data_IF_792344310993
#
_entry.id   IF_792344310993
#
_cell.length_a   1.000
_cell.length_b   1.000
_cell.length_c   1.000
_cell.angle_alpha   90.00
_cell.angle_beta   90.00
_cell.angle_gamma   90.00
#
_symmetry.space_group_name_H-M   'P 1'
#
loop_
_entity.id
_entity.type
_entity.pdbx_description
1 polymer ?
#
# COMPACT_ATOMS: atom_id res chain seq x y z
N UNK A 1 -11.64 7.64 -9.09
CA UNK A 1 -12.35 6.56 -8.29
C UNK A 1 -11.83 5.26 -8.54
N UNK A 2 -10.82 5.20 -9.44
CA UNK A 2 -9.88 3.52 -9.77
C UNK A 2 -8.78 3.62 -8.45
N UNK A 3 -8.44 4.90 -7.83
CA UNK A 3 -7.37 4.41 -6.72
C UNK A 3 -8.13 3.77 -5.51
N UNK A 4 -9.64 4.18 -4.93
CA UNK A 4 -10.20 3.95 -4.56
C UNK A 4 -10.39 1.83 -4.80
N UNK A 5 -10.93 1.77 -5.39
CA UNK A 5 -11.26 0.58 -6.16
C UNK A 5 -9.93 -0.37 -6.23
N UNK A 6 -8.59 0.42 -6.13
CA UNK A 6 -7.45 -0.75 -6.18
C UNK A 6 -7.30 -0.85 -4.82
N UNK A 7 -7.72 -0.10 -3.89
CA UNK A 7 -7.27 -0.14 -2.71
C UNK A 7 -8.18 -1.05 -1.99
N UNK A 8 -9.53 -1.24 -2.23
CA UNK A 8 -10.41 -2.11 -1.91
C UNK A 8 -9.94 -3.49 -2.38
N UNK A 9 -9.69 -3.37 -3.81
CA UNK A 9 -9.03 -5.06 -3.88
C UNK A 9 -8.00 -5.53 -2.80
N UNK A 10 -7.16 -4.32 -2.80
CA UNK A 10 -5.99 -4.94 -1.70
C UNK A 10 -6.51 -5.35 0.02
N UNK A 11 -7.47 -4.38 0.15
CA UNK A 11 -7.98 -4.62 1.44
C UNK A 11 -8.74 -5.75 1.70
N UNK A 12 -9.40 -6.38 0.63
CA UNK A 12 -10.48 -7.30 0.38
C UNK A 12 -9.11 -8.73 0.53
N UNK A 13 -7.78 -8.79 0.55
CA UNK A 13 -6.98 -9.78 0.30
C UNK A 13 -6.50 -9.71 2.25
N UNK A 14 -5.87 -8.22 3.13
CA UNK A 14 -5.70 -7.71 3.76
C UNK A 14 -6.43 -8.49 5.16
N UNK A 15 -7.94 -8.57 4.85
CA UNK A 15 -8.90 -9.13 5.32
C UNK A 15 -9.17 -10.48 5.62
N UNK A 16 -8.41 -10.97 4.96
CA UNK A 16 -8.64 -12.50 5.01
C UNK A 16 -6.89 -12.78 6.56
N UNK A 17 -6.45 -11.62 6.41
CA UNK A 17 -5.48 -11.79 8.09
C UNK A 17 -6.53 -10.91 8.71
N UNK A 18 -7.23 -9.83 9.19
CA UNK A 18 -7.91 -9.13 9.81
C UNK A 18 -8.81 -8.25 9.36
N UNK A 19 -10.07 -8.60 9.75
CA UNK A 19 -11.34 -8.28 9.71
C UNK A 19 -11.39 -6.77 10.08
N UNK A 20 -10.58 -6.44 11.07
CA UNK A 20 -10.49 -4.65 11.36
C UNK A 20 -9.88 -3.83 10.42
N UNK A 21 -9.81 -3.89 8.88
CA UNK A 21 -9.26 -2.82 8.46
C UNK A 21 -10.21 -2.59 7.23
N UNK A 22 -10.07 -1.41 7.47
CA UNK A 22 -10.53 -0.05 6.43
C UNK A 22 -9.94 1.15 5.86
N UNK A 23 -10.43 1.25 4.81
CA UNK A 23 -9.53 1.98 3.89
C UNK A 23 -10.56 3.43 4.19
N UNK A 24 -9.41 4.74 5.05
CA UNK A 24 -9.85 5.45 5.17
C UNK A 24 -9.56 7.20 4.01
N UNK A 25 -9.52 8.35 4.59
CA UNK A 25 -8.68 9.21 3.95
C UNK A 25 -7.41 9.30 2.86
N UNK A 26 -7.28 9.67 1.63
CA UNK A 26 -6.28 9.25 0.80
C UNK A 26 -5.69 8.07 0.08
N UNK A 27 -6.93 6.98 0.34
CA UNK A 27 -6.70 5.37 -0.15
C UNK A 27 -5.80 5.03 0.57
N UNK A 28 -6.36 5.42 2.40
CA UNK A 28 -4.86 4.68 3.20
C UNK A 28 -5.62 3.52 3.92
N UNK A 29 -5.16 2.30 4.09
CA UNK A 29 -5.85 1.36 4.51
C UNK A 29 -5.39 1.68 6.46
N UNK A 30 -6.05 1.06 7.26
CA UNK A 30 -5.77 1.35 9.00
C UNK A 30 -6.55 0.32 9.18
N UNK A 31 -5.73 -0.35 10.41
CA UNK A 31 -5.88 -1.76 11.41
C UNK A 31 -6.31 -1.00 12.70
N UNK A 32 -7.50 -0.99 12.69
CA UNK A 32 -7.74 0.03 13.82
C UNK A 32 -7.80 1.86 13.24
N UNK A 33 -6.83 2.43 14.39
CA UNK A 33 -6.77 3.58 14.24
C UNK A 33 -5.37 3.75 13.49
N UNK A 34 -4.78 2.84 13.55
CA UNK A 34 -3.40 2.89 12.76
C UNK A 34 -3.16 2.89 11.62
N UNK A 35 -2.68 3.51 10.42
CA UNK A 35 -2.07 3.33 9.07
C UNK A 35 -1.27 2.34 9.03
N UNK A 36 -1.56 1.28 7.73
CA UNK A 36 -0.67 0.28 7.65
C UNK A 36 -0.39 0.42 6.27
N UNK A 37 -1.29 0.98 5.27
CA UNK A 37 -0.74 1.57 3.72
C UNK A 37 -1.34 2.75 3.36
N UNK A 38 -0.32 3.30 2.86
CA UNK A 38 -0.17 4.90 2.57
C UNK A 38 0.04 4.53 0.94
N UNK A 39 -0.94 5.53 -0.22
CA UNK A 39 -1.20 5.44 -1.57
C UNK A 39 -0.47 6.68 -1.59
N UNK A 40 -0.15 6.89 -3.34
CA UNK A 40 -0.11 8.24 -4.24
C UNK A 40 -0.41 7.87 -5.43
N UNK A 41 -0.77 8.47 -6.29
CA UNK A 41 -1.25 8.56 -7.50
C UNK A 41 -0.39 9.58 -8.83
N UNK A 42 -0.34 8.48 -9.90
CA UNK A 42 0.82 9.98 -10.76
C UNK A 42 -0.33 9.97 -12.24
N UNK A 43 -0.73 10.55 -12.72
CA UNK A 43 -1.52 10.63 -13.78
C UNK A 43 -1.12 11.72 -15.14
N UNK A 44 -0.86 11.12 -15.74
CA UNK A 44 -0.79 11.77 -17.41
C UNK A 44 -1.03 11.11 -18.45
N UNK A 45 -1.61 12.09 -19.39
CA UNK A 45 -2.73 11.67 -20.88
C UNK A 45 -3.86 10.71 -20.21
N UNK A 46 -3.56 9.73 -21.18
CA UNK A 46 -4.51 8.45 -20.63
C UNK A 46 -4.25 7.48 -19.69
N UNK A 47 -2.62 7.74 -18.93
CA UNK A 47 -1.96 6.45 -18.50
C UNK A 47 -1.95 7.17 -16.30
N UNK A 48 -2.65 5.66 -16.08
CA UNK A 48 -3.10 6.27 -14.55
C UNK A 48 -1.74 5.56 -14.07
N UNK A 49 -0.95 5.81 -12.61
CA UNK A 49 -0.22 4.74 -11.95
C UNK A 49 -0.53 4.99 -10.72
N UNK A 50 -0.66 3.92 -10.14
CA UNK A 50 -1.51 4.21 -8.39
C UNK A 50 0.30 3.52 -7.54
N UNK A 51 0.58 3.73 -7.19
CA UNK A 51 1.64 2.81 -6.33
C UNK A 51 1.46 2.81 -4.65
N UNK A 52 1.83 2.20 -3.85
CA UNK A 52 1.31 2.28 -2.41
C UNK A 52 2.84 1.04 -1.44
N UNK A 53 2.76 1.41 -0.51
CA UNK A 53 3.62 1.42 0.78
C UNK A 53 2.68 0.69 1.67
N UNK A 54 2.99 -0.99 1.93
CA UNK A 54 2.55 -1.35 3.18
C UNK A 54 3.43 -1.97 3.96
N UNK A 55 3.52 -1.98 5.47
CA UNK A 55 3.85 -1.63 6.50
C UNK A 55 3.68 -3.50 6.82
N UNK A 56 4.50 -4.23 6.44
CA UNK A 56 4.30 -5.95 6.97
C UNK A 56 5.03 -5.89 8.01
N UNK A 57 6.28 -5.83 8.42
CA UNK A 57 7.15 -6.08 9.00
C UNK A 57 8.14 -4.96 9.56
N UNK A 58 8.01 -4.09 9.23
CA UNK A 58 9.41 -2.81 9.09
C UNK A 58 9.44 -2.40 10.16
N UNK A 59 11.04 -1.86 10.83
CA UNK A 59 11.58 -1.24 12.16
C UNK A 59 11.07 0.01 12.34
N UNK A 60 9.84 0.56 13.03
CA UNK A 60 8.73 1.48 12.81
C UNK A 60 9.32 2.27 13.89
N UNK A 61 10.71 2.40 14.70
CA UNK A 61 11.77 3.25 15.03
C UNK A 61 12.38 3.58 13.80
N UNK A 62 13.21 3.18 13.01
CA UNK A 62 14.06 3.61 11.79
C UNK A 62 12.93 4.59 11.11
N UNK A 63 11.69 3.68 11.19
CA UNK A 63 10.86 4.59 10.19
C UNK A 63 10.60 6.26 10.56
N UNK A 64 10.07 6.24 11.89
CA UNK A 64 10.18 7.80 12.67
C UNK A 64 11.33 8.17 12.72
N UNK A 65 12.47 7.66 12.74
CA UNK A 65 13.46 8.79 12.90
C UNK A 65 13.79 9.34 11.54
N UNK A 66 14.07 8.50 10.25
CA UNK A 66 13.49 8.80 8.82
C UNK A 66 13.26 10.16 8.55
N UNK A 67 11.84 10.50 9.27
CA UNK A 67 10.68 11.16 8.62
C UNK A 67 10.65 12.07 9.96
N UNK A 68 11.26 12.23 11.64
CA UNK A 68 11.23 13.32 11.99
C UNK A 68 12.11 14.33 11.51
N UNK A 69 11.57 15.35 10.80
CA UNK A 69 12.22 16.33 10.92
C UNK A 69 11.26 17.78 10.49
N UNK A 70 12.12 19.22 11.05
CA UNK A 70 11.10 19.87 11.37
C UNK A 70 10.57 20.65 9.93
N UNK A 71 9.36 20.48 10.06
CA UNK A 71 8.36 21.22 8.88
C UNK A 71 8.57 22.65 8.71
N UNK A 72 9.82 23.16 8.23
CA UNK A 72 10.00 24.52 7.88
C UNK A 72 10.08 24.44 6.39
N UNK A 73 8.66 24.97 5.56
CA UNK A 73 8.63 25.11 3.80
C UNK A 73 8.97 26.48 3.47
N UNK A 74 9.85 26.65 2.59
CA UNK A 74 10.01 27.68 1.78
C UNK A 74 8.65 28.59 1.46
N UNK A 75 8.84 29.98 1.99
CA UNK A 75 7.78 30.80 2.24
C UNK A 75 7.43 31.61 0.91
N UNK A 76 8.41 31.32 0.47
CA UNK A 76 8.49 32.39 -1.06
C UNK A 76 8.32 31.31 -2.45
N UNK A 77 7.03 30.24 -2.17
CA UNK A 77 7.32 29.30 -3.17
C UNK A 77 6.10 28.90 -2.99
N UNK A 78 5.51 28.51 -4.19
CA UNK A 78 3.62 27.76 -3.84
C UNK A 78 3.94 26.79 -2.59
N UNK A 79 2.93 27.05 -2.28
CA UNK A 79 2.71 25.91 -1.12
C UNK A 79 2.90 24.55 -1.19
N UNK A 80 3.85 23.68 -0.32
CA UNK A 80 4.26 22.74 -0.75
C UNK A 80 2.90 21.55 0.11
N UNK A 81 2.84 20.76 -0.83
CA UNK A 81 1.50 19.34 -0.29
C UNK A 81 2.11 18.69 0.75
N UNK A 82 1.97 19.19 1.98
CA UNK A 82 2.11 18.45 3.63
C UNK A 82 2.10 17.10 4.03
N UNK A 83 2.81 16.70 4.43
CA UNK A 83 2.82 15.16 5.05
C UNK A 83 1.77 15.02 5.85
N UNK A 84 0.88 14.14 6.18
CA UNK A 84 -0.53 14.32 6.84
C UNK A 84 0.26 12.84 7.67
N UNK A 85 0.66 13.39 8.88
CA UNK A 85 1.12 12.24 9.88
C UNK A 85 -0.04 11.22 10.60
N UNK A 86 0.23 10.26 10.67
CA UNK A 86 -0.60 9.37 11.16
C UNK A 86 0.32 8.15 12.24
N UNK A 87 -0.14 7.51 12.87
CA UNK A 87 0.37 6.45 13.90
C UNK A 87 0.07 5.44 12.78
N UNK A 88 1.61 4.64 12.79
CA UNK A 88 1.13 3.28 12.13
C UNK A 88 1.55 2.18 12.59
N UNK A 89 1.40 1.25 12.16
CA UNK A 89 1.54 -0.36 12.73
C UNK A 89 1.98 -0.99 11.53
N UNK A 90 2.96 -1.99 11.63
CA UNK A 90 3.21 -3.37 11.39
C UNK A 90 1.87 -4.85 10.70
N UNK A 91 1.23 -4.91 9.77
CA UNK A 91 0.62 -5.81 9.28
C UNK A 91 0.64 -7.45 10.57
N UNK A 92 2.08 -7.44 10.68
CA UNK A 92 2.32 -8.73 11.50
C UNK A 92 1.93 -8.07 12.84
N UNK A 93 1.95 -6.88 13.48
CA UNK A 93 1.80 -6.74 14.92
C UNK A 93 1.02 -7.37 15.59
N UNK A 94 -0.21 -8.40 14.84
CA UNK A 94 -1.06 -9.00 15.67
C UNK A 94 -1.34 -10.57 15.00
N UNK A 95 -0.67 -11.15 14.34
CA UNK A 95 0.24 -12.07 14.14
C UNK A 95 1.33 -12.23 13.04
N UNK A 96 2.68 -13.51 13.36
CA UNK A 96 3.17 -13.57 12.31
C UNK A 96 3.26 -13.92 11.11
N UNK A 97 3.49 -12.73 10.15
CA UNK A 97 3.10 -12.84 8.62
C UNK A 97 4.65 -12.50 7.56
N UNK A 98 4.91 -13.31 7.14
CA UNK A 98 5.59 -13.62 5.33
C UNK A 98 5.28 -12.48 4.82
N UNK A 99 6.48 -11.48 3.92
CA UNK A 99 6.09 -10.78 2.51
C UNK A 99 5.67 -11.53 1.31
N UNK A 100 6.48 -12.95 1.36
CA UNK A 100 5.81 -13.71 0.21
C UNK A 100 4.53 -14.41 0.93
N UNK A 101 3.53 -14.25 1.58
CA UNK A 101 2.44 -14.87 2.34
C UNK A 101 1.57 -13.60 1.55
N UNK A 102 1.94 -12.71 1.80
CA UNK A 102 1.15 -11.10 1.74
C UNK A 102 1.27 -10.74 0.55
N UNK A 103 1.84 -11.11 -0.87
CA UNK A 103 2.38 -10.84 -2.07
C UNK A 103 0.97 -11.79 -2.97
N UNK A 104 1.64 -13.16 -2.64
CA UNK A 104 0.49 -13.81 -3.20
C UNK A 104 -1.09 -13.54 -2.86
N UNK A 105 -2.09 -13.19 -1.48
CA UNK A 105 -3.32 -12.96 -1.23
C UNK A 105 -3.57 -11.67 -1.79
N UNK A 106 -2.37 -10.57 -1.90
CA UNK A 106 -2.68 -9.29 -3.01
C UNK A 106 -3.08 -9.63 -4.11
N UNK A 107 -1.92 -10.76 -4.72
CA UNK A 107 -1.70 -11.25 -6.40
C UNK A 107 -3.37 -12.06 -6.64
N UNK A 108 -3.58 -12.76 -5.50
CA UNK A 108 -4.65 -13.61 -5.80
C UNK A 108 -5.95 -12.92 -5.69
N UNK A 109 -5.94 -11.59 -4.57
CA UNK A 109 -7.35 -10.90 -4.98
C UNK A 109 -7.59 -10.07 -6.12
N UNK A 110 -6.00 -9.35 -7.02
CA UNK A 110 -6.10 -8.75 -8.19
C UNK A 110 -6.78 -9.59 -8.79
N UNK A 111 -6.32 -10.94 -9.14
CA UNK A 111 -6.81 -12.00 -10.44
C UNK A 111 -8.03 -12.26 -10.17
N UNK A 112 -9.02 -12.41 -9.35
CA UNK A 112 -10.04 -12.62 -8.85
C UNK A 112 -10.92 -11.83 -8.80
N UNK A 113 -10.32 -10.74 -8.66
CA UNK A 113 -11.08 -9.01 -8.65
C UNK A 113 -11.65 -9.01 -10.20
N UNK A 114 -10.40 -8.95 -10.82
CA UNK A 114 -10.19 -8.56 -12.28
C UNK A 114 -10.57 -9.44 -13.54
N UNK A 115 -11.33 -10.62 -12.65
CA UNK A 115 -11.16 -11.99 -13.53
C UNK A 115 -9.80 -12.16 -14.85
N UNK A 116 -8.50 -11.93 -14.31
CA UNK A 116 -7.57 -11.99 -15.31
C UNK A 116 -7.59 -13.65 -14.91
N UNK A 117 -7.29 -14.34 -15.76
CA UNK A 117 -6.60 -16.04 -15.83
C UNK A 117 -5.37 -15.84 -15.66
N UNK A 118 -4.83 -17.14 -14.97
CA UNK A 118 -3.79 -17.50 -14.80
C UNK A 118 -2.29 -17.26 -15.64
N UNK A 119 -2.80 -17.95 -17.11
CA UNK A 119 -2.14 -17.92 -17.71
C UNK A 119 -1.48 -17.11 -18.90
N UNK A 120 -2.19 -15.93 -18.09
CA UNK A 120 -1.55 -14.49 -18.61
C UNK A 120 -1.01 -13.97 -17.74
N UNK A 121 -0.57 -14.65 -16.60
CA UNK A 121 0.10 -13.73 -15.33
C UNK A 121 1.44 -13.98 -16.37
N UNK A 122 2.58 -13.44 -16.11
CA UNK A 122 4.32 -13.18 -16.09
C UNK A 122 4.34 -12.43 -14.84
N UNK A 123 5.25 -13.20 -13.84
CA UNK A 123 5.42 -13.00 -13.13
C UNK A 123 7.75 -12.25 -13.16
N UNK A 124 7.53 -11.30 -12.96
CA UNK A 124 9.34 -10.75 -13.11
C UNK A 124 9.98 -10.46 -11.98
N UNK A 125 10.69 -10.94 -11.64
CA UNK A 125 11.79 -11.15 -10.35
C UNK A 125 13.20 -10.96 -10.63
N UNK A 126 13.37 -9.59 -10.05
CA UNK A 126 14.99 -9.38 -10.53
C UNK A 126 15.87 -9.99 -11.63
N UNK A 127 14.64 -9.16 -12.72
CA UNK A 127 15.15 -9.37 -14.10
C UNK A 127 14.53 -11.28 -14.90
N UNK A 128 14.51 -11.75 -14.12
CA UNK A 128 14.21 -12.94 -13.95
C UNK A 128 12.44 -13.18 -14.28
N UNK A 129 12.18 -14.00 -15.72
CA UNK A 129 10.78 -14.14 -16.25
C UNK A 129 10.50 -14.88 -16.26
N UNK A 130 9.36 -15.50 -15.27
CA UNK A 130 8.60 -16.84 -14.59
C UNK A 130 7.38 -16.16 -15.40
N UNK A 131 6.68 -16.98 -16.32
CA UNK A 131 5.53 -17.74 -16.90
C UNK A 131 4.90 -18.90 -16.29
N UNK A 132 4.19 -18.25 -15.59
CA UNK A 132 2.52 -19.40 -14.91
C UNK A 132 1.73 -19.74 -15.59
#
# INVERSE_FOLDING_TARGET
EEARGITEIILKGIKEFYKNCEVKERNSIFLGEKKILGSAIAQKNDKFFYHASLLINSNLKELEKAINWEEEYPENTRSPIRSKRSKVTNLSSCTPLTINKVKEIILNNFLQSLKIKENNIIKIYNKNIIKI
#
